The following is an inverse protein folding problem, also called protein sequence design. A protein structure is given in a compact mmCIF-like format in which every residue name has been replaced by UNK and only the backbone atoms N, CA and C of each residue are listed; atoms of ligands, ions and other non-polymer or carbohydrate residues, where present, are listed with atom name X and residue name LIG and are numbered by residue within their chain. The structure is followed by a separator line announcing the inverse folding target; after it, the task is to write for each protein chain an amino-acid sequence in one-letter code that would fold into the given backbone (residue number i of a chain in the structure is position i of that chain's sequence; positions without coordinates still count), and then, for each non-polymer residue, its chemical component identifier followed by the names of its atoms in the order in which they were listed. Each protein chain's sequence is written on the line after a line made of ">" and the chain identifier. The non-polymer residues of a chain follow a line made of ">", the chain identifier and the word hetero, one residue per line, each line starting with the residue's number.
data_IF_445224304359
#
_entry.id   IF_445224304359
#
_cell.length_a   1.000
_cell.length_b   1.000
_cell.length_c   1.000
_cell.angle_alpha   90.00
_cell.angle_beta   90.00
_cell.angle_gamma   90.00
#
_symmetry.space_group_name_H-M   'P 1'
#
loop_
_entity.id
_entity.type
_entity.pdbx_description
1 polymer ?
#
# COMPACT_ATOMS: atom_id res chain seq x y z
N UNK A 1 22.93 3.25 -9.11
CA UNK A 1 22.90 1.61 -8.93
C UNK A 1 23.48 1.64 -7.83
N UNK A 2 24.10 1.95 -7.35
CA UNK A 2 24.81 1.52 -5.68
C UNK A 2 23.58 1.51 -4.60
N UNK A 3 22.78 2.53 -4.84
CA UNK A 3 22.06 2.63 -3.57
C UNK A 3 20.77 1.46 -3.73
N UNK A 4 20.40 1.05 -4.96
CA UNK A 4 19.41 0.23 -5.30
C UNK A 4 20.11 -1.29 -4.90
N UNK A 5 21.48 -1.33 -4.97
CA UNK A 5 22.60 -2.60 -4.61
C UNK A 5 22.59 -2.98 -3.37
N UNK A 6 22.77 -1.73 -2.34
CA UNK A 6 22.64 -1.92 -1.01
C UNK A 6 21.71 -1.80 -0.52
N UNK A 7 20.55 -1.53 -0.95
CA UNK A 7 18.88 -1.66 -0.45
C UNK A 7 18.66 -3.42 -0.81
N UNK A 8 18.71 -3.80 -1.81
CA UNK A 8 18.46 -5.31 -1.94
C UNK A 8 19.63 -5.79 -1.25
N UNK A 9 20.68 -5.70 -1.39
CA UNK A 9 21.89 -6.51 -0.03
C UNK A 9 21.13 -6.62 1.39
N UNK A 10 21.10 -5.46 1.69
CA UNK A 10 20.29 -4.70 3.03
C UNK A 10 18.66 -6.46 2.96
N UNK A 11 18.08 -6.42 2.20
CA UNK A 11 16.81 -6.72 1.88
C UNK A 11 17.25 -8.24 2.20
N UNK A 12 18.13 -8.99 1.11
CA UNK A 12 18.90 -10.14 1.76
C UNK A 12 19.02 -10.65 2.56
N UNK A 13 19.82 -9.71 3.39
CA UNK A 13 20.97 -9.39 4.70
C UNK A 13 19.75 -9.75 5.67
N UNK A 14 18.85 -8.96 5.37
CA UNK A 14 17.43 -8.99 7.01
C UNK A 14 16.80 -10.41 6.80
N UNK A 15 16.71 -11.30 5.60
CA UNK A 15 16.27 -12.41 5.68
C UNK A 15 16.83 -13.82 5.91
N UNK A 16 18.51 -13.12 5.16
CA UNK A 16 19.09 -14.87 6.31
C UNK A 16 19.17 -15.23 7.47
N UNK A 17 19.00 -14.34 8.25
CA UNK A 17 18.39 -14.42 9.88
C UNK A 17 16.77 -15.59 9.75
N UNK A 18 15.90 -15.52 8.66
CA UNK A 18 14.58 -16.41 8.83
C UNK A 18 14.74 -17.47 7.90
N UNK A 19 16.50 -17.95 7.84
CA UNK A 19 16.68 -19.42 7.08
C UNK A 19 17.91 -20.15 8.10
N UNK A 20 17.99 -19.55 8.91
CA UNK A 20 18.55 -19.79 10.16
C UNK A 20 17.73 -20.08 11.50
N UNK A 21 17.74 -20.51 12.01
CA UNK A 21 17.30 -20.75 13.46
C UNK A 21 15.61 -20.89 13.32
N UNK A 22 15.26 -22.26 13.57
CA UNK A 22 14.56 -22.53 15.01
C UNK A 22 14.45 -23.96 14.98
N UNK A 23 15.60 -25.13 14.72
CA UNK A 23 15.22 -26.51 15.20
C UNK A 23 15.05 -26.60 16.43
N UNK A 24 14.11 -26.59 17.39
CA UNK A 24 13.36 -26.67 18.36
C UNK A 24 12.73 -28.19 18.41
N UNK A 25 13.97 -29.01 18.76
CA UNK A 25 13.05 -30.09 18.84
C UNK A 25 12.74 -30.70 20.20
N UNK A 26 11.55 -30.13 20.23
CA UNK A 26 10.85 -30.55 21.53
C UNK A 26 10.46 -32.21 20.77
N UNK A 27 11.56 -33.28 21.53
CA UNK A 27 11.08 -34.42 21.96
C UNK A 27 10.07 -34.39 22.79
N UNK A 28 8.77 -34.98 22.49
CA UNK A 28 7.58 -35.54 22.98
C UNK A 28 8.00 -36.39 23.35
N UNK A 29 8.66 -36.48 24.86
CA UNK A 29 8.51 -38.10 25.91
C UNK A 29 7.27 -38.30 26.07
N UNK A 30 7.03 -39.69 24.80
CA UNK A 30 5.20 -40.08 25.07
C UNK A 30 5.83 -41.22 26.55
N UNK A 31 5.68 -41.04 27.36
CA UNK A 31 5.40 -41.95 28.77
C UNK A 31 3.68 -42.65 28.82
N UNK A 32 3.73 -43.84 28.22
CA UNK A 32 3.16 -44.77 28.93
C UNK A 32 1.61 -45.03 29.27
N UNK A 33 0.87 -45.42 28.58
CA UNK A 33 -0.27 -46.32 28.56
C UNK A 33 -1.51 -45.43 29.54
N UNK A 34 -2.59 -45.24 28.79
CA UNK A 34 -3.79 -44.51 28.93
C UNK A 34 -5.18 -44.80 27.60
N UNK A 35 -5.93 -45.84 28.09
CA UNK A 35 -6.68 -45.79 27.02
C UNK A 35 -7.99 -44.94 27.25
N UNK A 36 -8.26 -44.08 26.05
CA UNK A 36 -9.37 -43.31 26.98
C UNK A 36 -9.71 -42.93 25.42
N UNK A 37 -10.59 -43.47 25.11
CA UNK A 37 -12.50 -43.23 24.26
C UNK A 37 -11.85 -42.24 22.83
N UNK A 38 -11.63 -42.82 21.86
CA UNK A 38 -12.29 -42.38 20.35
C UNK A 38 -13.81 -42.15 19.95
N UNK A 39 -14.45 -41.20 21.08
CA UNK A 39 -15.60 -40.49 20.48
C UNK A 39 -15.94 -39.31 21.01
N UNK A 40 -16.34 -38.20 19.66
CA UNK A 40 -17.37 -37.47 19.82
C UNK A 40 -16.63 -35.76 20.88
N UNK A 41 -15.65 -35.50 20.23
CA UNK A 41 -15.00 -34.68 21.07
C UNK A 41 -15.18 -33.91 19.89
N UNK A 42 -15.93 -32.76 19.27
CA UNK A 42 -15.28 -31.76 18.39
C UNK A 42 -13.85 -31.29 18.28
N UNK A 43 -13.31 -31.84 17.18
CA UNK A 43 -11.57 -31.32 16.77
C UNK A 43 -11.68 -29.76 17.38
N UNK A 44 -10.94 -29.87 18.56
CA UNK A 44 -10.85 -28.41 18.91
C UNK A 44 -9.65 -27.77 18.54
N UNK A 45 -9.75 -27.06 17.60
CA UNK A 45 -7.52 -26.72 16.86
C UNK A 45 -7.02 -26.26 18.37
N UNK A 46 -6.10 -26.83 17.91
CA UNK A 46 -5.08 -26.68 18.83
C UNK A 46 -4.89 -24.97 19.35
N UNK A 47 -4.95 -24.31 20.14
CA UNK A 47 -4.78 -22.80 20.03
C UNK A 47 -3.38 -22.05 19.85
N UNK A 48 -2.59 -22.75 19.57
CA UNK A 48 -1.34 -22.60 19.03
C UNK A 48 -1.51 -22.01 17.74
N UNK A 49 -2.00 -22.91 17.46
CA UNK A 49 -2.59 -23.02 15.50
C UNK A 49 -3.12 -21.90 14.97
N UNK A 50 -4.38 -22.11 16.09
CA UNK A 50 -5.47 -20.76 15.82
C UNK A 50 -4.66 -19.54 16.08
N UNK A 51 -3.87 -19.32 16.80
CA UNK A 51 -2.74 -17.94 17.27
C UNK A 51 -2.36 -18.23 15.98
N UNK A 52 -1.62 -18.55 14.99
CA UNK A 52 -0.73 -18.85 14.12
C UNK A 52 -1.29 -18.11 12.97
N UNK A 53 -2.48 -18.98 12.31
CA UNK A 53 -3.53 -18.41 11.51
C UNK A 53 -3.99 -17.10 11.77
N UNK A 54 -4.25 -16.62 12.49
CA UNK A 54 -4.73 -15.23 13.20
C UNK A 54 -3.95 -14.45 12.35
N UNK A 55 -1.81 -14.09 12.95
CA UNK A 55 -0.84 -14.02 12.57
C UNK A 55 -0.88 -13.83 11.33
N UNK A 56 -0.87 -14.69 10.49
CA UNK A 56 -0.55 -14.95 9.25
C UNK A 56 -1.64 -14.35 8.62
N UNK A 57 -2.82 -14.23 8.52
CA UNK A 57 -3.69 -13.36 8.41
C UNK A 57 -3.56 -12.04 8.54
N UNK A 58 -3.48 -11.46 9.51
CA UNK A 58 -2.85 -9.50 10.38
C UNK A 58 -1.63 -9.52 9.01
N UNK A 59 -0.67 -10.26 9.37
CA UNK A 59 0.74 -10.10 8.56
C UNK A 59 0.18 -9.60 6.94
N UNK A 60 -0.34 -10.26 6.09
CA UNK A 60 -1.10 -10.91 5.06
C UNK A 60 -1.54 -9.79 4.17
N UNK A 61 -2.48 -9.18 5.48
CA UNK A 61 -3.42 -7.83 5.21
C UNK A 61 -2.92 -6.92 5.14
N UNK A 62 -2.20 -6.77 6.12
CA UNK A 62 -1.06 -5.96 5.83
C UNK A 62 -0.29 -5.38 4.71
N UNK A 63 0.47 -6.53 4.84
CA UNK A 63 0.65 -6.24 2.88
C UNK A 63 0.32 -6.35 1.88
N UNK A 64 -0.40 -7.11 1.40
CA UNK A 64 -1.19 -6.58 0.85
C UNK A 64 -2.35 -6.08 0.08
N UNK A 65 -3.01 -6.04 1.20
CA UNK A 65 -4.51 -5.19 1.58
C UNK A 65 -4.26 -3.59 1.58
N UNK A 66 -2.69 -3.22 2.16
CA UNK A 66 -2.73 -2.02 2.47
C UNK A 66 -0.90 -1.59 2.32
N UNK A 67 -0.33 -2.10 2.50
CA UNK A 67 1.59 -1.60 2.20
C UNK A 67 1.13 -1.48 0.56
N UNK A 68 1.21 -2.83 -0.11
CA UNK A 68 1.35 -2.79 -1.41
C UNK A 68 0.18 -1.61 -2.78
N UNK A 69 -1.08 -1.67 -1.46
CA UNK A 69 -1.86 0.05 -2.42
C UNK A 69 -1.14 1.13 -1.75
N UNK A 70 -0.76 1.31 -1.09
CA UNK A 70 -0.18 2.15 -0.72
C UNK A 70 0.85 2.88 -1.36
N UNK A 71 2.00 1.53 -1.97
CA UNK A 71 2.95 1.90 -2.49
C UNK A 71 2.69 1.85 -4.20
N UNK A 72 1.31 1.60 -4.75
CA UNK A 72 0.86 1.84 -5.71
C UNK A 72 0.43 3.11 -6.15
N UNK A 73 -0.49 3.95 -4.92
CA UNK A 73 -1.41 4.70 -5.06
C UNK A 73 -0.20 6.16 -5.21
N UNK A 74 0.89 5.82 -4.17
CA UNK A 74 1.98 6.72 -3.88
C UNK A 74 2.83 7.03 -5.37
N UNK A 75 3.41 5.91 -5.96
CA UNK A 75 3.72 6.34 -7.10
C UNK A 75 3.17 6.62 -8.45
N UNK A 76 1.30 6.82 -7.94
CA UNK A 76 0.39 6.97 -9.31
C UNK A 76 0.81 9.00 -8.79
N UNK A 77 0.65 9.16 -8.13
CA UNK A 77 0.52 10.41 -7.43
C UNK A 77 1.53 11.33 -8.27
N UNK A 78 2.71 10.77 -8.52
CA UNK A 78 4.03 11.20 -9.23
C UNK A 78 3.69 11.97 -10.40
N UNK A 79 2.57 11.32 -11.09
CA UNK A 79 1.77 11.31 -12.64
C UNK A 79 0.61 12.48 -12.46
N UNK A 80 0.60 13.13 -11.50
CA UNK A 80 -0.13 14.56 -11.24
C UNK A 80 1.04 15.76 -12.04
N UNK A 81 0.41 16.64 -13.15
CA UNK A 81 1.02 17.90 -13.27
C UNK A 81 1.63 18.35 -12.23
N UNK A 82 3.52 19.23 -12.46
CA UNK A 82 3.74 20.18 -11.77
C UNK A 82 3.87 20.16 -10.28
N UNK A 83 4.37 19.00 -9.67
CA UNK A 83 4.55 18.18 -8.76
C UNK A 83 6.06 18.73 -8.00
N UNK A 84 6.42 19.61 -7.22
CA UNK A 84 7.86 19.72 -6.82
C UNK A 84 8.53 18.42 -6.42
N UNK A 85 10.00 18.82 -7.19
CA UNK A 85 11.02 17.62 -7.66
C UNK A 85 11.39 16.59 -5.96
N UNK A 86 10.85 17.40 -5.15
CA UNK A 86 11.13 16.98 -4.04
C UNK A 86 9.70 16.22 -3.58
N UNK A 87 8.61 16.34 -3.58
CA UNK A 87 7.39 15.43 -3.46
C UNK A 87 7.81 14.60 -4.33
N UNK A 88 8.30 14.00 -5.68
CA UNK A 88 8.60 13.16 -6.78
C UNK A 88 9.63 12.74 -5.79
N UNK A 89 10.18 12.81 -5.41
CA UNK A 89 11.68 11.98 -4.88
C UNK A 89 10.82 11.38 -3.09
N UNK A 90 9.94 12.04 -2.40
CA UNK A 90 9.75 11.48 -1.32
C UNK A 90 8.53 10.25 -1.42
N UNK A 91 7.47 10.16 -2.50
CA UNK A 91 6.58 9.91 -3.09
C UNK A 91 6.98 8.30 -4.18
N UNK A 92 8.71 8.56 -3.93
CA UNK A 92 9.03 7.32 -4.90
C UNK A 92 9.74 6.41 -3.59
N UNK A 93 10.64 7.61 -2.79
CA UNK A 93 10.68 6.42 -1.97
C UNK A 93 9.68 5.74 -0.66
N UNK A 94 8.45 6.60 -0.62
CA UNK A 94 7.39 5.58 0.06
C UNK A 94 6.81 4.27 -0.60
N UNK A 95 6.74 4.86 -1.86
CA UNK A 95 6.78 3.56 -2.74
C UNK A 95 7.63 2.27 -2.42
N UNK A 96 8.93 2.40 -2.41
CA UNK A 96 10.11 1.78 -2.54
C UNK A 96 9.84 1.10 -1.21
N UNK A 97 9.93 1.86 0.18
CA UNK A 97 9.44 1.20 1.51
C UNK A 97 8.41 0.48 1.69
N UNK A 98 7.34 1.14 1.03
CA UNK A 98 6.11 0.57 1.21
C UNK A 98 6.23 -1.04 0.81
N UNK A 99 6.96 -1.26 -0.53
CA UNK A 99 7.16 -2.79 -1.66
C UNK A 99 8.00 -3.31 -0.62
N UNK A 100 8.86 -2.94 -0.03
CA UNK A 100 10.12 -3.55 0.55
C UNK A 100 9.56 -3.88 1.95
N UNK A 101 8.84 -3.40 2.65
CA UNK A 101 7.85 -3.77 3.91
C UNK A 101 6.93 -4.96 3.91
N UNK A 102 6.37 -4.75 2.58
CA UNK A 102 5.19 -5.76 2.12
C UNK A 102 6.14 -6.76 1.81
N UNK A 103 6.85 -7.12 0.71
CA UNK A 103 8.06 -8.29 0.75
C UNK A 103 8.30 -9.14 1.95
N UNK A 104 8.53 -8.31 2.50
CA UNK A 104 9.30 -8.72 4.03
C UNK A 104 7.93 -9.54 4.51
N UNK A 105 7.09 -8.84 4.80
CA UNK A 105 6.22 -9.27 5.73
C UNK A 105 4.95 -10.74 4.52
N UNK A 106 5.33 -11.17 3.19
CA UNK A 106 4.54 -11.59 2.42
C UNK A 106 5.96 -13.03 3.16
N UNK A 107 7.39 -12.64 2.91
CA UNK A 107 8.01 -13.88 3.39
C UNK A 107 7.88 -14.21 4.56
N UNK A 108 7.51 -13.40 5.68
CA UNK A 108 7.24 -14.31 7.17
C UNK A 108 6.35 -14.94 6.89
N UNK A 109 4.79 -14.52 6.79
CA UNK A 109 3.93 -15.04 6.59
C UNK A 109 4.03 -16.41 5.37
N UNK A 110 4.34 -16.45 4.80
CA UNK A 110 4.63 -17.56 3.66
C UNK A 110 5.59 -18.78 4.14
N UNK A 111 6.83 -18.26 5.28
CA UNK A 111 7.43 -18.98 6.31
C UNK A 111 6.94 -19.86 6.85
N UNK A 112 5.49 -18.88 7.78
CA UNK A 112 4.90 -19.05 9.05
C UNK A 112 4.09 -20.40 8.14
N UNK A 113 2.88 -19.95 6.89
CA UNK A 113 2.23 -20.81 6.28
C UNK A 113 2.97 -21.94 6.00
N UNK A 114 4.15 -22.63 5.79
CA UNK A 114 4.81 -23.25 5.64
C UNK A 114 5.26 -24.72 6.11
N UNK A 115 6.18 -24.19 7.36
CA UNK A 115 6.32 -24.73 8.59
C UNK A 115 5.02 -24.48 9.39
N UNK A 116 4.19 -24.31 9.59
CA UNK A 116 3.11 -24.08 11.08
C UNK A 116 1.88 -25.07 10.70
N UNK A 117 1.46 -24.66 9.23
CA UNK A 117 0.52 -24.88 8.76
C UNK A 117 -0.03 -26.43 7.82
N UNK A 118 -0.92 -26.95 8.32
CA UNK A 118 -0.86 -28.42 7.48
C UNK A 118 -1.53 -28.41 6.38
N UNK A 119 -0.90 -28.15 5.18
CA UNK A 119 -1.00 -27.91 3.98
C UNK A 119 -1.21 -28.97 2.99
N UNK A 120 -2.39 -29.01 3.08
CA UNK A 120 -2.95 -30.35 1.72
C UNK A 120 -3.22 -29.60 -0.18
N UNK A 121 -2.75 -27.75 0.27
CA UNK A 121 -3.15 -27.36 -1.12
C UNK A 121 -4.50 -27.85 -1.83
N UNK A 122 -5.33 -28.05 -0.95
CA UNK A 122 -6.87 -28.46 -1.68
C UNK A 122 -7.98 -27.18 -1.89
N UNK A 123 -7.58 -26.47 -1.34
CA UNK A 123 -8.40 -24.70 -1.27
C UNK A 123 -7.71 -24.28 -2.38
N UNK A 124 -8.54 -23.35 -2.53
CA UNK A 124 -8.04 -21.67 -3.86
C UNK A 124 -7.23 -20.92 -2.93
N UNK A 125 -7.27 -20.57 -1.78
CA UNK A 125 -6.48 -19.53 -1.10
C UNK A 125 -5.09 -20.13 -0.89
N UNK A 126 -4.87 -21.48 -0.37
CA UNK A 126 -3.47 -22.08 0.10
C UNK A 126 -3.20 -22.27 -1.59
N UNK A 127 -3.29 -22.13 -2.96
CA UNK A 127 -3.12 -22.30 -4.30
C UNK A 127 -2.72 -21.36 -4.99
N UNK A 128 -3.76 -20.43 -4.62
CA UNK A 128 -3.16 -18.84 -5.17
C UNK A 128 -1.81 -18.31 -4.04
N UNK A 129 -1.81 -18.24 -3.08
CA UNK A 129 -1.15 -18.18 -1.62
C UNK A 129 0.49 -18.53 -2.18
N UNK A 130 0.69 -19.95 -2.80
CA UNK A 130 1.81 -20.28 -2.93
C UNK A 130 1.98 -19.79 -4.42
N UNK A 131 1.40 -19.21 -5.28
CA UNK A 131 1.50 -18.38 -6.58
C UNK A 131 2.20 -17.40 -6.40
N UNK A 132 1.20 -16.44 -5.57
CA UNK A 132 1.33 -14.97 -4.74
C UNK A 132 2.74 -14.90 -4.28
N UNK A 133 3.24 -15.54 -3.64
CA UNK A 133 4.81 -15.86 -3.09
C UNK A 133 5.87 -15.69 -4.01
N UNK A 134 5.84 -16.21 -4.80
CA UNK A 134 6.75 -16.41 -5.80
C UNK A 134 6.82 -15.29 -6.81
N UNK A 135 5.47 -14.48 -7.71
CA UNK A 135 5.48 -13.57 -8.47
C UNK A 135 5.39 -12.25 -7.67
N UNK A 136 5.25 -12.09 -6.07
CA UNK A 136 5.46 -10.51 -5.56
C UNK A 136 6.98 -10.46 -5.51
N UNK A 137 8.12 -12.15 -5.02
CA UNK A 137 9.44 -11.92 -5.77
C UNK A 137 9.75 -11.19 -6.81
N UNK A 138 9.42 -11.95 -7.65
CA UNK A 138 9.78 -12.06 -9.11
C UNK A 138 9.57 -10.10 -9.72
N UNK A 139 7.92 -9.89 -8.85
CA UNK A 139 7.85 -8.03 -8.98
C UNK A 139 8.86 -7.32 -8.36
N UNK A 140 9.56 -7.65 -7.21
CA UNK A 140 10.40 -6.98 -6.28
C UNK A 140 11.97 -7.12 -7.65
N UNK A 141 12.05 -8.40 -7.75
CA UNK A 141 13.52 -8.31 -8.49
C UNK A 141 13.32 -7.47 -10.14
N UNK A 142 12.24 -7.26 -10.54
CA UNK A 142 11.95 -6.84 -11.54
C UNK A 142 11.92 -4.94 -11.40
N UNK A 143 11.86 -4.77 -9.67
CA UNK A 143 11.76 -3.60 -9.01
C UNK A 143 13.54 -3.05 -9.16
N UNK A 144 13.92 -3.89 -8.63
CA UNK A 144 15.52 -3.94 -8.79
C UNK A 144 16.38 -3.72 -10.14
N UNK A 145 15.67 -4.47 -10.92
CA UNK A 145 16.52 -4.74 -12.31
C UNK A 145 16.10 -3.17 -13.19
N UNK A 146 15.62 -2.46 -12.29
CA UNK A 146 15.21 -0.96 -13.30
C UNK A 146 16.17 -0.28 -14.15
N UNK A 147 15.97 -0.21 -15.34
CA UNK A 147 16.93 0.63 -16.29
C UNK A 147 17.35 2.15 -16.31
N UNK A 148 18.34 2.40 -17.29
CA UNK A 148 18.22 3.97 -16.58
C UNK A 148 17.33 4.77 -17.85
N UNK A 149 16.99 5.91 -17.45
CA UNK A 149 16.16 6.45 -18.03
C UNK A 149 16.19 6.97 -19.58
N UNK A 150 15.92 7.47 -20.38
CA UNK A 150 15.78 7.61 -21.79
C UNK A 150 15.91 6.43 -23.10
N UNK A 151 15.65 5.33 -22.65
CA UNK A 151 15.43 3.76 -23.92
C UNK A 151 13.95 3.51 -23.63
N UNK A 152 14.04 3.05 -24.90
CA UNK A 152 12.78 2.13 -24.93
C UNK A 152 12.90 1.18 -23.97
N UNK A 153 13.61 0.41 -23.48
CA UNK A 153 13.83 -0.45 -22.25
C UNK A 153 13.27 0.06 -20.92
N UNK A 154 13.04 0.99 -20.90
CA UNK A 154 12.68 1.54 -19.63
C UNK A 154 10.97 1.72 -19.74
N UNK A 155 10.10 2.06 -20.74
CA UNK A 155 9.19 2.25 -21.23
C UNK A 155 8.36 0.43 -21.18
N UNK A 156 8.98 -0.45 -21.85
CA UNK A 156 8.43 -1.90 -21.55
C UNK A 156 8.93 -2.41 -20.05
N UNK A 157 10.11 -1.73 -19.59
CA UNK A 157 9.85 -2.25 -18.15
C UNK A 157 9.02 -1.65 -17.28
N UNK A 158 8.26 -0.13 -17.75
CA UNK A 158 7.30 0.62 -16.47
C UNK A 158 6.11 -0.29 -16.72
N UNK A 159 6.22 -0.29 -18.45
CA UNK A 159 4.42 -1.29 -18.77
C UNK A 159 4.46 -2.29 -18.25
N UNK A 160 5.38 -3.54 -18.50
CA UNK A 160 5.71 -4.87 -17.30
C UNK A 160 5.16 -4.77 -16.31
N UNK A 161 5.92 -4.06 -15.00
CA UNK A 161 6.53 -3.74 -13.87
C UNK A 161 5.00 -3.06 -13.63
N UNK A 162 4.36 -2.35 -14.23
CA UNK A 162 2.96 -1.71 -13.79
C UNK A 162 1.90 -2.61 -14.05
N UNK A 163 1.80 -3.47 -14.70
CA UNK A 163 0.50 -4.75 -15.10
C UNK A 163 1.05 -5.43 -14.01
N UNK A 164 2.52 -6.03 -13.69
CA UNK A 164 2.65 -7.63 -12.84
C UNK A 164 1.73 -6.82 -11.83
N UNK A 165 2.93 -5.42 -10.89
CA UNK A 165 1.75 -5.33 -9.61
C UNK A 165 0.94 -5.00 -9.89
N UNK A 166 0.34 -4.47 -10.47
CA UNK A 166 -1.36 -4.28 -10.14
C UNK A 166 -2.34 -5.45 -10.61
N UNK A 167 -1.77 -6.43 -10.93
CA UNK A 167 -2.27 -8.00 -11.15
C UNK A 167 -1.62 -8.95 -9.64
N UNK A 168 -1.32 -8.50 -9.19
CA UNK A 168 -0.46 -9.45 -7.36
C UNK A 168 -1.32 -8.56 -6.75
N UNK A 169 -1.63 -7.03 -6.70
CA UNK A 169 -2.76 -6.42 -5.82
C UNK A 169 -4.00 -7.09 -5.97
N UNK A 170 -4.21 -7.46 -6.66
CA UNK A 170 -5.84 -7.90 -7.19
C UNK A 170 -6.07 -9.02 -6.61
N UNK A 171 -5.20 -9.85 -7.18
CA UNK A 171 -4.98 -11.48 -6.41
C UNK A 171 -4.27 -11.32 -5.38
N UNK A 172 -3.93 -10.57 -4.51
CA UNK A 172 -3.54 -10.45 -3.66
C UNK A 172 -5.11 -10.24 -2.46
N UNK A 173 -5.62 -9.06 -2.93
CA UNK A 173 -6.90 -9.23 -2.33
C UNK A 173 -8.38 -9.94 -2.57
N UNK A 174 -8.23 -10.80 -3.47
CA UNK A 174 -8.76 -12.34 -3.57
C UNK A 174 -8.45 -12.74 -2.36
N UNK A 175 -7.00 -13.48 -2.42
CA UNK A 175 -6.31 -13.70 -1.67
C UNK A 175 -6.84 -13.98 -0.26
N UNK A 176 -7.04 -12.55 0.13
CA UNK A 176 -7.68 -12.10 1.63
C UNK A 176 -8.94 -12.75 1.93
N UNK A 177 -9.75 -12.50 0.37
CA UNK A 177 -11.17 -12.83 0.84
C UNK A 177 -11.15 -14.53 0.67
N UNK A 178 -10.65 -15.42 0.07
CA UNK A 178 -10.70 -17.18 0.60
C UNK A 178 -9.97 -17.17 1.67
N UNK A 179 -8.80 -16.05 2.24
CA UNK A 179 -8.14 -16.81 3.44
C UNK A 179 -8.96 -16.49 4.66
N UNK A 180 -10.04 -15.75 4.87
CA UNK A 180 -11.02 -15.44 5.36
C UNK A 180 -12.15 -16.14 5.76
N UNK A 181 -12.68 -16.67 4.43
CA UNK A 181 -13.36 -17.84 4.40
C UNK A 181 -12.91 -18.72 4.98
N UNK A 182 -11.42 -19.57 4.44
CA UNK A 182 -10.85 -20.83 4.78
C UNK A 182 -10.98 -20.74 6.45
N UNK A 183 -10.12 -19.53 6.87
CA UNK A 183 -10.15 -19.11 8.43
C UNK A 183 -11.80 -19.33 9.19
N UNK A 184 -12.92 -18.89 8.86
CA UNK A 184 -14.02 -19.78 9.37
C UNK A 184 -14.85 -20.86 9.20
N UNK A 185 -14.34 -21.89 7.85
CA UNK A 185 -14.25 -22.72 7.70
C UNK A 185 -13.44 -23.94 8.61
N UNK A 186 -12.27 -23.32 9.10
CA UNK A 186 -11.02 -23.89 9.67
C UNK A 186 -11.87 -23.99 11.14
N UNK A 187 -11.83 -22.66 11.94
CA UNK A 187 -11.66 -22.34 13.10
C UNK A 187 -13.61 -22.42 13.61
N UNK A 188 -14.46 -23.01 13.00
CA UNK A 188 -15.61 -22.85 13.57
C UNK A 188 -16.26 -21.23 13.57
N UNK A 189 -15.23 -19.88 13.14
CA UNK A 189 -15.96 -18.88 14.17
C UNK A 189 -16.05 -18.02 12.53
N UNK A 190 -17.08 -17.09 12.72
CA UNK A 190 -17.42 -16.35 12.45
C UNK A 190 -15.80 -15.27 11.35
N UNK A 191 -16.12 -15.06 10.39
CA UNK A 191 -15.33 -13.88 9.55
C UNK A 191 -16.09 -13.02 9.22
N UNK A 192 -17.58 -12.58 9.70
CA UNK A 192 -17.98 -11.04 8.92
C UNK A 192 -17.36 -10.27 10.04
N UNK A 193 -17.22 -9.50 10.79
CA UNK A 193 -16.75 -8.82 10.72
C UNK A 193 -15.29 -7.94 9.97
N UNK A 194 -13.88 -9.28 10.24
CA UNK A 194 -13.14 -9.13 9.10
C UNK A 194 -13.42 -8.66 8.16
N UNK A 195 -14.55 -9.45 7.50
CA UNK A 195 -14.48 -9.29 5.86
C UNK A 195 -14.96 -7.85 5.72
N UNK A 196 -16.23 -7.35 6.26
CA UNK A 196 -16.98 -5.99 6.21
C UNK A 196 -15.40 -5.05 6.43
N UNK A 197 -14.80 -5.15 7.19
CA UNK A 197 -13.57 -4.12 7.86
C UNK A 197 -12.94 -4.44 6.66
N UNK A 198 -12.56 -5.43 5.97
CA UNK A 198 -11.40 -5.24 4.79
C UNK A 198 -12.38 -5.06 3.57
N UNK A 199 -13.29 -5.21 3.13
CA UNK A 199 -14.99 -4.71 2.13
C UNK A 199 -14.34 -3.23 2.38
N UNK A 200 -14.65 -2.41 3.48
CA UNK A 200 -14.70 -0.81 3.57
C UNK A 200 -13.25 -0.27 3.29
N UNK A 201 -12.26 -1.23 4.01
CA UNK A 201 -10.82 -0.16 3.42
C UNK A 201 -10.83 -0.19 1.92
N UNK A 202 -11.01 -1.59 1.37
CA UNK A 202 -10.98 -2.10 0.03
C UNK A 202 -11.43 -0.80 -0.55
N UNK A 203 -12.99 -0.60 -0.34
CA UNK A 203 -13.56 0.61 -1.04
C UNK A 203 -13.09 2.03 -0.47
N UNK A 204 -12.30 2.00 0.56
CA UNK A 204 -11.54 3.76 1.09
C UNK A 204 -10.86 4.05 -0.06
N UNK A 205 -9.48 2.61 -0.36
CA UNK A 205 -8.93 2.76 -1.18
C UNK A 205 -8.93 2.92 -2.73
N UNK A 206 -10.30 2.19 -2.98
CA UNK A 206 -10.57 2.36 -4.34
C UNK A 206 -10.94 4.12 -4.26
N UNK A 207 -11.99 4.66 -3.22
CA UNK A 207 -12.69 6.03 -3.39
C UNK A 207 -10.82 7.11 -3.91
N UNK A 208 -10.14 6.71 -2.66
CA UNK A 208 -8.99 7.44 -2.82
C UNK A 208 -8.23 7.31 -4.39
N UNK A 209 -7.96 6.42 -5.37
CA UNK A 209 -7.83 5.72 -6.21
C UNK A 209 -8.59 6.95 -7.03
N UNK A 210 -9.77 6.44 -7.21
CA UNK A 210 -10.34 7.50 -8.04
C UNK A 210 -10.25 9.17 -8.05
N UNK A 211 -10.28 9.64 -7.14
CA UNK A 211 -10.23 11.05 -6.11
C UNK A 211 -8.77 11.56 -7.05
N UNK A 212 -7.84 10.88 -6.97
CA UNK A 212 -6.41 11.27 -7.24
C UNK A 212 -6.44 11.65 -8.81
N UNK A 213 -7.39 11.13 -9.49
CA UNK A 213 -7.40 10.98 -11.36
C UNK A 213 -8.12 12.83 -11.37
N UNK A 214 -9.13 13.13 -10.22
CA UNK A 214 -10.09 14.20 -10.32
C UNK A 214 -9.07 15.78 -9.44
N UNK A 215 -8.41 14.97 -8.88
CA UNK A 215 -7.11 16.06 -7.76
C UNK A 215 -6.94 17.41 -8.83
N UNK A 216 -6.18 17.37 -9.94
CA UNK A 216 -5.63 18.25 -10.44
C UNK A 216 -7.02 19.51 -11.12
N UNK A 217 -7.97 18.69 -11.52
CA UNK A 217 -9.03 19.68 -12.06
C UNK A 217 -9.86 20.15 -10.69
N UNK A 218 -10.13 19.69 -9.57
CA UNK A 218 -10.19 20.39 -8.45
C UNK A 218 -9.67 21.44 -8.24
N UNK A 219 -8.29 21.33 -7.80
CA UNK A 219 -7.59 22.25 -7.66
C UNK A 219 -7.53 23.53 -9.00
N UNK A 220 -7.77 23.32 -10.13
CA UNK A 220 -8.25 23.98 -11.34
C UNK A 220 -9.22 25.30 -10.73
N UNK A 221 -10.19 24.23 -10.58
CA UNK A 221 -11.67 25.17 -10.00
C UNK A 221 -11.31 26.23 -9.03
N UNK A 222 -10.48 25.98 -8.07
CA UNK A 222 -10.37 26.36 -6.67
C UNK A 222 -9.43 27.19 -7.28
N UNK A 223 -8.18 27.45 -7.78
CA UNK A 223 -7.28 28.48 -8.08
C UNK A 223 -8.08 29.84 -9.19
N UNK A 224 -8.58 29.48 -10.49
CA UNK A 224 -9.51 30.25 -11.17
C UNK A 224 -10.71 30.82 -10.14
N UNK A 225 -11.86 30.43 -9.57
CA UNK A 225 -12.66 30.50 -8.19
C UNK A 225 -11.93 31.79 -7.15
N UNK A 226 -10.46 31.83 -6.93
CA UNK A 226 -9.82 32.52 -6.07
C UNK A 226 -9.42 34.01 -6.63
N UNK A 227 -8.96 33.76 -8.65
CA UNK A 227 -8.65 34.44 -8.93
C UNK A 227 -9.89 35.58 -9.07
N UNK A 228 -10.77 34.76 -9.91
CA UNK A 228 -12.10 35.87 -10.01
C UNK A 228 -12.74 36.26 -8.85
N UNK A 229 -12.44 36.19 -7.36
CA UNK A 229 -12.94 37.06 -6.13
C UNK A 229 -11.73 38.04 -5.58
N UNK A 230 -10.67 37.61 -6.24
CA UNK A 230 -9.53 38.83 -6.05
C UNK A 230 -9.78 40.03 -7.18
N UNK A 231 -10.17 39.46 -8.35
CA UNK A 231 -10.49 40.74 -9.52
C UNK A 231 -11.77 41.21 -9.11
N UNK A 232 -12.27 40.85 -8.67
CA UNK A 232 -14.14 41.67 -8.13
C UNK A 232 -13.34 42.51 -7.10
N UNK A 233 -13.12 42.17 -6.09
CA UNK A 233 -12.77 42.97 -4.71
C UNK A 233 -11.54 44.49 -5.47
N UNK A 234 -10.42 43.88 -5.97
CA UNK A 234 -9.54 44.96 -6.56
C UNK A 234 -10.86 46.36 -7.59
N UNK A 235 -11.87 45.72 -8.30
CA UNK A 235 -12.65 46.73 -9.29
C UNK A 235 -13.23 47.38 -8.09
N UNK A 236 -13.92 46.99 -6.84
CA UNK A 236 -14.51 47.40 -6.05
C UNK A 236 -14.00 48.63 -5.37
N UNK A 237 -12.62 48.22 -4.94
CA UNK A 237 -12.02 49.41 -3.97
C UNK A 237 -11.21 50.45 -5.15
N UNK A 238 -11.12 50.32 -6.43
CA UNK A 238 -11.01 51.13 -7.46
C UNK A 238 -12.42 52.01 -7.85
N UNK A 239 -13.46 51.75 -8.02
CA UNK A 239 -14.86 52.13 -7.92
C UNK A 239 -15.17 53.54 -6.58
N UNK A 240 -14.90 52.83 -5.37
CA UNK A 240 -14.86 53.44 -4.62
C UNK A 240 -13.88 54.62 -3.99
N UNK A 241 -13.01 54.60 -4.81
CA UNK A 241 -11.71 55.31 -4.44
C UNK A 241 -12.03 56.75 -5.80
N UNK A 242 -12.66 56.30 -6.51
CA UNK A 242 -12.83 57.46 -7.71
C UNK A 242 -14.26 58.58 -7.15
N UNK A 243 -14.62 58.05 -6.41
CA UNK A 243 -16.04 59.38 -6.14
C UNK A 243 -15.48 60.27 -4.97
N UNK A 244 -14.24 60.31 -4.51
CA UNK A 244 -13.76 60.99 -3.45
C UNK A 244 -12.78 62.20 -3.87
N UNK A 245 -12.98 63.46 -4.13
CA UNK A 245 -11.99 65.07 -3.81
C UNK A 245 -12.16 65.53 -5.48
N UNK A 246 -13.61 66.47 -5.66
CA UNK A 246 -13.61 67.27 -6.55
C UNK A 246 -13.49 68.72 -5.19
N UNK A 247 -12.35 69.16 -4.88
CA UNK A 247 -12.57 70.43 -4.23
C UNK A 247 -11.41 71.11 -5.31
N UNK A 248 -11.75 72.14 -5.93
CA UNK A 248 -10.85 73.32 -6.42
C UNK A 248 -10.18 74.37 -5.41
N UNK A 249 -8.34 74.24 -5.47
CA UNK A 249 -7.63 75.02 -4.49
C UNK A 249 -7.59 75.97 -5.84
N UNK A 250 -7.65 77.14 -5.54
CA UNK A 250 -6.98 78.32 -6.22
C UNK A 250 -5.54 78.60 -6.43
N UNK A 251 -4.97 79.15 -7.52
CA UNK A 251 -3.78 79.97 -7.40
C UNK A 251 -3.58 81.07 -6.29
N UNK A 252 -1.98 81.10 -5.97
CA UNK A 252 -1.76 82.73 -6.28
C UNK A 252 0.05 82.64 -7.09
N UNK A 253 -0.04 83.53 -7.48
CA UNK A 253 1.40 83.78 -8.53
C UNK A 253 2.43 84.36 -7.43
N UNK A 254 3.54 84.68 -7.58
CA UNK A 254 4.67 85.42 -7.64
C UNK A 254 5.66 84.34 -6.30
N UNK A 255 6.91 84.43 -6.65
CA UNK A 255 8.09 86.00 -7.31
C UNK A 255 9.26 85.01 -7.85
N UNK A 256 9.70 85.88 -8.41
CA UNK A 256 11.32 85.51 -8.72
C UNK A 256 12.57 85.42 -7.78
N UNK A 257 13.24 84.53 -7.61
CA UNK A 257 14.61 84.97 -8.28
C UNK A 257 15.80 83.38 -8.45
#
# INVERSE_FOLDING_TARGET
>A
MEIHHHLFVFLLLLLLPLCTSQENTRSLAIDVNGQVETSLISEKLNPKLVYEIKVHGFMLWASMGVLLPIGIISIRLISIKDQPIITLRRLFFLHVISQMVAVILVTIGAIMSIKNFNNSFNNHHQQLGIGLYAIVWFQALLGFLRPPRGGKSRRKWFVGHWILGTLITILGMINIYTGLHAYAKKTSTSAKLWTILFTAQLASIVLVYLFQDKWSYIQSQTTFNRNQSVDHNSNISTAETGHGDGVEEAKPELEKC
#
